data_IF_176240589805
#
_entry.id   IF_176240589805
#
_cell.length_a   1.000
_cell.length_b   1.000
_cell.length_c   1.000
_cell.angle_alpha   90.00
_cell.angle_beta   90.00
_cell.angle_gamma   90.00
#
_symmetry.space_group_name_H-M   'P 1'
#
loop_
_entity.id
_entity.type
_entity.pdbx_description
1 polymer ?
#
# COMPACT_ATOMS: atom_id res chain seq x y z
N UNK A 1 1.13 6.92 -17.84
CA UNK A 1 1.76 7.68 -16.47
C UNK A 1 0.83 6.83 -15.33
N UNK A 2 -0.17 6.83 -15.41
CA UNK A 2 -1.26 6.02 -14.42
C UNK A 2 -0.54 4.38 -14.20
N UNK A 3 -0.76 3.93 -15.65
CA UNK A 3 -0.42 2.91 -15.68
C UNK A 3 1.02 2.41 -15.22
N UNK A 4 1.81 3.22 -15.50
CA UNK A 4 3.31 2.94 -15.10
C UNK A 4 3.40 2.40 -13.65
N UNK A 5 2.54 3.69 -13.26
CA UNK A 5 2.89 4.16 -11.39
C UNK A 5 2.00 3.19 -10.89
N UNK A 6 0.90 2.56 -11.28
CA UNK A 6 0.06 1.21 -10.79
C UNK A 6 0.40 -0.14 -11.25
N UNK A 7 1.46 -0.55 -12.42
CA UNK A 7 2.53 -1.87 -12.44
C UNK A 7 3.44 -1.92 -11.42
N UNK A 8 3.96 -0.46 -11.17
CA UNK A 8 5.18 -0.34 -10.05
C UNK A 8 4.76 -0.45 -9.07
N UNK A 9 3.60 -0.27 -8.62
CA UNK A 9 3.25 -0.34 -7.06
C UNK A 9 2.80 -1.56 -7.04
N UNK A 10 2.02 -2.47 -7.89
CA UNK A 10 1.92 -4.36 -8.08
C UNK A 10 2.84 -4.54 -8.07
N UNK A 11 4.11 -4.62 -8.41
CA UNK A 11 5.22 -4.84 -8.01
C UNK A 11 6.39 -4.43 -7.02
N UNK A 12 6.46 -3.52 -6.62
CA UNK A 12 6.35 -3.43 -5.30
C UNK A 12 5.92 -4.31 -3.92
N UNK A 13 4.94 -4.50 -4.20
CA UNK A 13 4.01 -5.16 -3.20
C UNK A 13 4.55 -6.58 -2.65
N UNK A 14 5.24 -7.41 -3.81
CA UNK A 14 5.14 -8.97 -3.26
C UNK A 14 6.98 -8.25 -3.72
N UNK A 15 7.81 -7.42 -3.99
CA UNK A 15 8.77 -7.41 -3.51
C UNK A 15 9.26 -6.99 -1.95
N UNK A 16 8.31 -5.83 -1.42
CA UNK A 16 8.51 -5.89 0.17
C UNK A 16 8.00 -6.82 0.50
N UNK A 17 6.55 -7.87 0.31
CA UNK A 17 6.75 -9.23 0.80
C UNK A 17 7.79 -9.92 0.71
N UNK A 18 8.41 -10.46 0.16
CA UNK A 18 9.61 -11.10 0.12
C UNK A 18 10.65 -10.53 0.85
N UNK A 19 10.65 -9.65 1.11
CA UNK A 19 12.00 -8.88 1.44
C UNK A 19 11.53 -9.25 2.96
N UNK A 20 10.32 -9.03 3.44
CA UNK A 20 10.15 -9.55 4.92
C UNK A 20 10.27 -11.12 5.16
N UNK A 21 9.23 -11.35 4.58
CA UNK A 21 9.42 -13.25 4.51
C UNK A 21 11.15 -13.55 4.46
N UNK A 22 11.79 -13.21 3.93
CA UNK A 22 13.30 -13.49 3.77
C UNK A 22 13.95 -12.80 4.88
N UNK A 23 13.60 -11.60 5.98
CA UNK A 23 14.40 -11.24 6.80
C UNK A 23 13.67 -11.54 7.98
N UNK A 24 12.37 -12.18 8.00
CA UNK A 24 11.66 -12.41 9.77
C UNK A 24 11.21 -13.94 9.01
N UNK A 25 11.09 -14.81 8.41
CA UNK A 25 10.97 -15.73 8.12
C UNK A 25 12.19 -16.87 7.42
N UNK A 26 13.38 -16.35 6.62
CA UNK A 26 14.36 -17.05 6.81
C UNK A 26 15.20 -16.82 7.52
N UNK A 27 14.99 -15.58 8.47
CA UNK A 27 16.12 -15.37 9.38
C UNK A 27 17.71 -14.88 8.73
N UNK A 28 16.91 -14.18 7.07
CA UNK A 28 18.52 -13.50 5.92
C UNK A 28 18.63 -12.25 6.23
N UNK A 29 19.36 -11.67 6.94
CA UNK A 29 19.57 -10.04 6.83
C UNK A 29 19.99 -9.96 5.43
N UNK A 30 21.42 -10.90 4.93
CA UNK A 30 22.06 -10.22 4.52
C UNK A 30 21.90 -10.92 2.84
N UNK A 31 20.53 -11.05 2.55
CA UNK A 31 20.31 -10.94 1.15
C UNK A 31 19.68 -9.97 0.53
N UNK A 32 18.62 -8.99 1.33
CA UNK A 32 18.48 -7.80 0.58
C UNK A 32 19.15 -6.81 1.37
N UNK A 33 20.59 -6.23 0.93
CA UNK A 33 21.03 -5.16 1.23
C UNK A 33 20.82 -3.81 0.38
N UNK A 34 20.83 -2.55 0.89
CA UNK A 34 20.62 -1.68 0.45
C UNK A 34 20.90 -1.51 -1.34
N UNK A 35 21.98 -1.77 -1.42
CA UNK A 35 22.60 -1.90 -3.33
C UNK A 35 22.34 -2.89 -4.13
N UNK A 36 21.73 -4.09 -2.98
CA UNK A 36 21.16 -5.40 -4.16
C UNK A 36 19.46 -4.92 -4.12
N UNK A 37 19.17 -4.44 -3.29
CA UNK A 37 18.06 -3.81 -3.52
C UNK A 37 17.36 -2.91 -4.61
N UNK A 38 18.62 -1.80 -5.04
CA UNK A 38 18.52 -0.56 -5.83
C UNK A 38 18.70 -1.58 -7.14
N UNK A 39 19.29 -2.52 -6.99
CA UNK A 39 19.79 -3.73 -8.53
C UNK A 39 18.53 -4.14 -8.73
N UNK A 40 18.01 -4.09 -7.77
CA UNK A 40 16.75 -5.49 -8.10
C UNK A 40 15.54 -3.91 -8.54
N UNK A 41 15.46 -3.34 -8.37
CA UNK A 41 14.74 -2.37 -8.55
C UNK A 41 14.62 -1.63 -10.13
N UNK A 42 15.71 -1.69 -10.77
CA UNK A 42 16.00 -1.90 -12.13
C UNK A 42 15.29 -2.39 -13.05
N UNK A 43 15.36 -4.07 -12.90
CA UNK A 43 14.22 -4.62 -14.06
C UNK A 43 13.11 -4.79 -13.09
N UNK A 44 12.42 -4.24 -12.19
CA UNK A 44 11.39 -3.95 -11.86
C UNK A 44 10.41 -2.33 -12.45
N UNK A 45 11.40 -1.87 -12.20
CA UNK A 45 10.99 -0.71 -13.50
C UNK A 45 11.17 -1.02 -15.41
N UNK A 46 12.01 -1.70 -15.41
CA UNK A 46 12.03 -2.27 -16.77
C UNK A 46 10.52 -2.76 -17.12
N UNK A 47 10.31 -3.86 -16.13
CA UNK A 47 8.75 -5.04 -16.46
C UNK A 47 7.68 -3.90 -16.05
N UNK A 48 7.87 -3.36 -15.26
CA UNK A 48 6.88 -1.97 -15.29
C UNK A 48 6.59 -1.27 -16.45
N UNK A 49 7.32 -0.48 -16.63
CA UNK A 49 7.41 0.13 -18.29
C UNK A 49 6.91 -0.80 -19.70
N UNK A 50 7.64 -1.63 -19.46
CA UNK A 50 7.42 -2.94 -20.48
C UNK A 50 5.99 -3.11 -20.65
N UNK A 51 4.82 -3.95 -19.28
CA UNK A 51 3.66 -4.03 -18.95
C UNK A 51 2.54 -2.75 -19.39
N UNK A 52 3.35 -1.36 -19.24
CA UNK A 52 2.72 -0.12 -19.44
C UNK A 52 2.59 -0.46 -20.75
N UNK A 53 3.79 -0.01 -21.64
CA UNK A 53 3.73 -0.11 -23.24
C UNK A 53 2.90 -1.26 -23.76
N UNK A 54 3.13 -2.08 -23.31
CA UNK A 54 2.24 -3.09 -24.11
C UNK A 54 0.40 -3.00 -23.95
N UNK A 55 0.64 -2.34 -22.64
CA UNK A 55 -0.87 -2.47 -22.67
C UNK A 55 -1.65 -0.99 -22.84
N UNK A 56 -0.76 -0.25 -23.72
CA UNK A 56 -1.60 0.97 -23.73
C UNK A 56 -0.73 1.09 -25.44
N UNK A 57 -0.04 0.56 -25.79
CA UNK A 57 0.38 0.53 -27.40
C UNK A 57 0.40 -0.33 -27.92
N UNK A 58 0.71 -1.55 -27.85
CA UNK A 58 0.50 -2.54 -28.42
C UNK A 58 -0.79 -3.74 -28.21
N UNK A 59 -1.42 -3.86 -27.32
CA UNK A 59 -2.89 -4.30 -27.54
C UNK A 59 -3.91 -3.12 -28.23
N UNK A 60 -3.80 -2.84 -28.67
CA UNK A 60 -4.65 -1.75 -29.28
C UNK A 60 -6.16 -1.28 -28.71
N UNK A 61 -6.73 -2.67 -27.99
CA UNK A 61 -8.47 -3.05 -27.50
C UNK A 61 -9.03 -2.14 -26.90
N UNK A 62 -7.82 -1.22 -25.74
CA UNK A 62 -8.36 -0.45 -25.02
C UNK A 62 -7.56 0.58 -24.69
N UNK A 63 -7.84 2.27 -25.23
CA UNK A 63 -7.65 3.71 -24.74
C UNK A 63 -7.40 3.52 -23.15
N UNK A 64 -6.65 3.92 -22.09
CA UNK A 64 -7.23 4.53 -21.15
C UNK A 64 -7.35 5.90 -21.25
N UNK A 65 -8.62 6.04 -20.94
CA UNK A 65 -8.51 7.78 -20.98
C UNK A 65 -8.88 8.46 -20.24
N UNK A 66 -7.94 8.94 -19.33
CA UNK A 66 -7.71 9.89 -17.86
C UNK A 66 -8.67 11.11 -18.01
N UNK A 67 -9.84 10.69 -17.42
CA UNK A 67 -10.41 12.32 -16.97
C UNK A 67 -10.55 13.12 -15.98
N UNK A 68 -9.98 14.08 -16.23
CA UNK A 68 -9.17 14.89 -15.46
C UNK A 68 -10.27 15.82 -14.34
N UNK A 69 -11.86 15.61 -15.09
CA UNK A 69 -13.05 16.09 -14.32
C UNK A 69 -13.02 15.00 -12.85
N UNK A 70 -12.96 14.02 -12.99
CA UNK A 70 -13.18 12.87 -12.23
C UNK A 70 -11.62 12.32 -11.32
N UNK A 71 -10.80 12.95 -11.88
CA UNK A 71 -9.52 12.59 -11.40
C UNK A 71 -9.04 10.86 -11.53
N UNK A 72 -10.00 10.26 -12.78
CA UNK A 72 -9.88 8.83 -12.86
C UNK A 72 -9.64 8.47 -14.00
N UNK A 73 -9.49 7.16 -14.62
CA UNK A 73 -9.20 6.68 -15.42
C UNK A 73 -10.27 6.08 -16.10
N UNK A 74 -10.74 5.88 -17.02
CA UNK A 74 -11.64 4.61 -17.54
C UNK A 74 -11.11 4.20 -18.67
N UNK A 75 -11.47 2.44 -18.61
CA UNK A 75 -11.32 1.94 -19.94
C UNK A 75 -12.15 1.81 -20.91
N UNK A 76 -12.31 2.27 -22.12
CA UNK A 76 -12.99 2.57 -23.32
C UNK A 76 -12.81 1.15 -23.59
N UNK A 77 -14.00 0.46 -23.35
CA UNK A 77 -13.89 -1.29 -24.65
C UNK A 77 -14.66 -0.95 -25.65
N UNK A 78 -14.76 -1.38 -26.74
CA UNK A 78 -14.93 -1.60 -27.85
C UNK A 78 -15.96 -2.81 -27.62
N UNK A 79 -17.31 -2.57 -27.54
CA UNK A 79 -18.13 -3.73 -27.50
C UNK A 79 -17.22 -4.77 -28.89
N UNK A 80 -17.87 -6.26 -28.93
CA UNK A 80 -17.28 -7.51 -29.22
C UNK A 80 -16.02 -7.56 -30.01
N UNK A 81 -14.53 -7.21 -28.57
CA UNK A 81 -13.63 -6.78 -29.04
C UNK A 81 -12.52 -7.58 -27.39
N UNK A 82 -12.51 -8.36 -27.25
CA UNK A 82 -11.85 -8.75 -26.40
C UNK A 82 -10.98 -8.05 -25.96
N UNK A 83 -10.62 -7.45 -24.51
CA UNK A 83 -9.62 -6.57 -23.99
C UNK A 83 -8.51 -7.17 -23.36
N UNK A 84 -7.61 -7.47 -24.41
CA UNK A 84 -5.98 -7.90 -23.66
C UNK A 84 -5.59 -7.24 -22.67
N UNK A 85 -5.47 -5.53 -22.73
CA UNK A 85 -5.06 -4.82 -21.69
C UNK A 85 -5.86 -5.33 -20.28
N UNK A 86 -7.52 -5.45 -20.52
CA UNK A 86 -7.62 -6.04 -18.62
C UNK A 86 -7.20 -7.06 -18.39
N UNK A 87 -7.06 -8.87 -19.23
CA UNK A 87 -6.48 -9.39 -18.79
C UNK A 87 -5.06 -9.48 -18.55
N UNK A 88 -4.26 -8.56 -18.70
CA UNK A 88 -3.15 -8.67 -18.46
C UNK A 88 -2.89 -7.45 -16.99
N UNK A 89 -3.81 -6.27 -17.00
CA UNK A 89 -3.62 -5.28 -15.50
C UNK A 89 -4.66 -6.50 -14.42
N UNK A 90 -4.92 -7.75 -14.95
CA UNK A 90 -6.41 -8.42 -14.12
C UNK A 90 -4.94 -9.89 -13.61
N UNK A 91 -4.21 -10.43 -14.25
CA UNK A 91 -3.59 -11.55 -14.13
C UNK A 91 -2.39 -10.60 -13.62
N UNK A 92 -1.97 -9.71 -13.54
CA UNK A 92 -0.96 -8.88 -13.05
C UNK A 92 -1.37 -8.82 -11.29
N UNK A 93 -2.50 -7.98 -11.43
CA UNK A 93 -2.88 -7.49 -9.67
C UNK A 93 -3.01 -9.07 -8.96
N UNK A 94 -3.57 -10.07 -9.48
CA UNK A 94 -4.29 -11.32 -8.79
C UNK A 94 -2.41 -12.02 -8.54
N UNK A 95 -1.51 -11.54 -9.45
CA UNK A 95 -0.39 -12.33 -9.43
C UNK A 95 0.25 -11.86 -7.98
N UNK A 96 0.00 -10.66 -8.18
CA UNK A 96 1.02 -9.49 -7.25
C UNK A 96 -0.07 -9.85 -5.89
N UNK A 97 -0.84 -9.59 -6.05
CA UNK A 97 -1.75 -9.96 -4.57
C UNK A 97 -2.02 -11.31 -3.77
N UNK A 98 -1.72 -12.23 -5.53
CA UNK A 98 -1.70 -13.81 -4.42
C UNK A 98 -0.12 -14.05 -3.87
N UNK A 99 1.38 -13.69 -4.27
CA UNK A 99 2.62 -13.91 -3.79
C UNK A 99 2.78 -13.16 -2.75
N UNK A 100 2.04 -11.35 -2.78
CA UNK A 100 1.97 -11.12 -1.30
C UNK A 100 1.09 -11.87 -0.28
N UNK A 101 0.42 -11.99 -0.51
CA UNK A 101 -0.68 -12.60 0.21
C UNK A 101 -0.03 -13.98 1.29
N UNK A 102 0.46 -14.52 0.15
CA UNK A 102 1.18 -16.12 0.89
C UNK A 102 1.97 -15.36 1.48
N UNK A 103 2.79 -14.62 1.53
CA UNK A 103 4.11 -14.35 1.88
C UNK A 103 3.92 -13.45 3.60
N UNK A 104 2.90 -12.69 3.03
CA UNK A 104 2.65 -12.25 4.66
C UNK A 104 1.58 -12.83 5.57
N UNK A 105 0.98 -13.72 5.03
CA UNK A 105 0.57 -15.28 5.66
C UNK A 105 1.48 -16.14 6.41
N UNK A 106 2.76 -16.05 5.95
CA UNK A 106 3.78 -16.99 6.45
C UNK A 106 4.48 -15.67 6.95
N UNK A 107 4.57 -14.82 7.46
CA UNK A 107 5.32 -13.71 8.09
C UNK A 107 4.64 -13.53 9.02
N UNK A 108 3.48 -13.74 9.22
CA UNK A 108 2.32 -13.44 10.31
C UNK A 108 2.27 -14.85 11.26
N UNK A 109 2.77 -15.89 9.87
CA UNK A 109 2.69 -17.29 11.08
C UNK A 109 3.73 -17.48 11.93
N UNK A 110 5.24 -17.33 11.39
CA UNK A 110 6.49 -17.18 12.27
C UNK A 110 6.02 -16.17 13.17
N UNK A 111 5.42 -14.74 12.92
CA UNK A 111 5.71 -14.23 14.38
C UNK A 111 4.54 -14.81 15.35
N UNK A 112 3.44 -15.09 15.31
CA UNK A 112 2.49 -15.55 16.10
C UNK A 112 3.30 -16.89 16.86
N UNK A 113 3.76 -17.95 16.27
CA UNK A 113 4.65 -18.56 16.19
C UNK A 113 6.01 -18.61 17.40
N UNK A 114 6.43 -17.42 17.48
CA UNK A 114 7.42 -16.85 18.10
C UNK A 114 7.03 -16.46 19.20
N UNK A 115 5.60 -15.91 19.35
CA UNK A 115 4.96 -14.77 20.23
C UNK A 115 4.96 -16.34 21.72
N UNK A 116 4.96 -17.32 21.04
CA UNK A 116 4.10 -18.51 22.11
C UNK A 116 5.85 -18.75 22.93
N UNK A 117 6.66 -18.21 22.50
CA UNK A 117 8.12 -18.54 23.42
C UNK A 117 8.36 -17.76 24.18
N UNK A 118 8.80 -18.02 25.51
CA UNK A 118 9.26 -17.06 26.82
C UNK A 118 10.46 -16.22 26.57
N UNK A 119 10.35 -15.00 26.79
CA UNK A 119 10.72 -14.05 25.92
C UNK A 119 11.80 -12.78 26.50
N UNK A 120 13.30 -12.84 25.97
CA UNK A 120 14.39 -11.31 25.94
C UNK A 120 13.10 -10.54 25.77
N UNK A 121 13.77 -8.91 26.63
CA UNK A 121 13.00 -7.74 25.95
C UNK A 121 14.14 -7.67 25.14
N UNK A 122 14.87 -7.63 24.53
CA UNK A 122 15.41 -7.24 23.12
C UNK A 122 14.50 -7.89 22.00
N UNK A 123 14.30 -9.00 22.16
CA UNK A 123 13.27 -9.77 21.32
C UNK A 123 11.87 -9.09 21.30
N UNK A 124 11.71 -8.99 22.58
CA UNK A 124 10.18 -8.45 22.47
C UNK A 124 9.92 -7.01 21.78
N UNK A 125 10.93 -6.11 21.68
CA UNK A 125 11.12 -5.12 21.03
C UNK A 125 11.28 -5.25 19.27
N UNK A 126 11.55 -6.21 19.15
CA UNK A 126 12.03 -6.04 17.51
C UNK A 126 11.02 -6.88 17.13
N UNK A 127 10.00 -7.57 17.70
CA UNK A 127 8.63 -8.53 17.90
C UNK A 127 7.66 -7.41 17.81
N UNK A 128 7.99 -6.30 18.49
CA UNK A 128 6.76 -5.52 18.49
C UNK A 128 6.77 -4.74 16.94
N UNK A 129 8.40 -4.54 16.81
CA UNK A 129 8.43 -3.52 15.47
C UNK A 129 8.04 -4.58 14.21
N UNK A 130 8.56 -5.50 13.90
CA UNK A 130 8.09 -6.75 13.65
C UNK A 130 6.38 -6.89 12.75
N UNK A 131 5.60 -6.89 14.30
CA UNK A 131 4.22 -6.48 14.06
C UNK A 131 3.51 -5.88 13.85
N UNK A 132 4.09 -4.42 13.68
CA UNK A 132 3.61 -3.60 13.27
C UNK A 132 3.93 -3.25 12.02
N UNK A 133 5.11 -3.48 11.28
CA UNK A 133 5.19 -3.26 9.88
C UNK A 133 4.43 -4.65 9.36
N UNK A 134 3.92 -5.49 9.82
CA UNK A 134 3.01 -6.74 9.18
C UNK A 134 1.76 -5.74 9.27
N UNK A 135 0.89 -4.91 10.09
CA UNK A 135 -0.36 -4.33 10.34
C UNK A 135 -0.15 -3.40 8.81
N UNK A 136 0.73 -2.73 8.73
CA UNK A 136 0.80 -1.08 7.79
C UNK A 136 0.99 -2.27 6.56
N UNK A 137 1.55 -3.41 6.45
CA UNK A 137 1.33 -4.03 5.31
C UNK A 137 -0.08 -4.42 4.68
N UNK A 138 -0.79 -4.96 5.84
CA UNK A 138 -2.09 -5.61 6.15
C UNK A 138 -2.96 -4.10 5.16
N UNK A 139 -2.87 -3.51 5.69
CA UNK A 139 -3.73 -1.85 5.12
C UNK A 139 -3.57 -1.53 4.17
N UNK A 140 -2.01 -1.46 3.68
CA UNK A 140 -1.79 -1.44 2.21
C UNK A 140 -2.43 -2.78 0.93
N UNK A 141 -2.12 -3.80 1.73
CA UNK A 141 -3.16 -4.78 1.02
C UNK A 141 -4.58 -5.22 0.90
N UNK A 142 -5.11 -4.52 1.68
CA UNK A 142 -6.72 -3.86 1.69
C UNK A 142 -6.98 -3.11 0.91
N UNK A 143 -6.44 -1.72 0.97
CA UNK A 143 -6.68 -0.90 0.11
C UNK A 143 -6.58 -0.99 -1.30
N UNK A 144 -5.64 -1.89 -1.47
CA UNK A 144 -4.87 -1.80 -2.99
C UNK A 144 -5.80 -3.41 -3.87
N UNK A 145 -6.27 -4.28 -2.65
CA UNK A 145 -7.53 -5.57 -3.04
C UNK A 145 -8.57 -4.51 -3.26
N UNK A 146 -8.96 -3.61 -2.35
CA UNK A 146 -9.98 -2.50 -2.67
C UNK A 146 -9.84 -1.93 -4.21
N UNK A 147 -8.74 -1.48 -4.80
CA UNK A 147 -9.12 -0.30 -5.08
C UNK A 147 -8.93 -1.08 -6.55
N UNK A 148 -8.37 -2.06 -7.08
CA UNK A 148 -8.42 -2.83 -8.11
C UNK A 148 -9.10 -3.74 -8.63
N UNK A 149 -10.28 -4.01 -6.98
CA UNK A 149 -11.67 -4.86 -7.56
C UNK A 149 -12.66 -3.66 -7.74
N UNK A 150 -12.38 -2.92 -7.17
CA UNK A 150 -13.22 -1.19 -7.69
C UNK A 150 -13.32 -1.28 -9.36
N UNK A 151 -12.01 -1.18 -9.85
CA UNK A 151 -11.31 -0.88 -11.44
C UNK A 151 -12.39 -1.75 -11.78
N UNK A 152 -12.01 -3.17 -11.39
CA UNK A 152 -12.84 -4.32 -12.35
C UNK A 152 -14.26 -4.59 -12.20
N UNK A 153 -14.84 -3.95 -10.84
CA UNK A 153 -16.24 -4.85 -10.60
C UNK A 153 -17.42 -2.94 -11.20
N UNK A 154 -16.94 -1.66 -10.74
CA UNK A 154 -17.07 -0.40 -11.22
C UNK A 154 -17.82 -0.64 -12.48
N UNK A 155 -17.05 -0.81 -13.35
CA UNK A 155 -17.82 -1.08 -14.66
C UNK A 155 -19.09 -1.94 -15.01
N UNK A 156 -19.14 -2.64 -14.24
CA UNK A 156 -20.49 -3.64 -14.25
C UNK A 156 -21.45 -3.29 -13.15
N UNK A 157 -21.31 -2.31 -12.23
CA UNK A 157 -22.18 -1.70 -11.48
C UNK A 157 -22.93 -0.66 -11.67
N UNK A 158 -21.83 0.02 -12.17
CA UNK A 158 -22.20 1.39 -12.78
C UNK A 158 -22.58 1.65 -13.84
N UNK A 159 -23.55 2.11 -14.90
CA UNK A 159 -24.08 2.44 -15.88
C UNK A 159 -23.28 3.83 -16.27
N UNK A 160 -22.40 3.68 -17.51
CA UNK A 160 -21.59 4.28 -18.31
C UNK A 160 -21.80 5.79 -18.24
N UNK A 161 -22.98 6.70 -18.14
CA UNK A 161 -23.33 7.65 -18.09
C UNK A 161 -23.04 8.21 -15.97
N UNK A 162 -22.47 7.54 -15.40
CA UNK A 162 -22.24 8.12 -13.79
C UNK A 162 -20.69 8.01 -13.70
N UNK A 163 -19.68 8.48 -14.46
CA UNK A 163 -17.90 8.64 -14.17
C UNK A 163 -18.13 8.92 -13.11
N UNK A 164 -18.84 9.48 -12.34
CA UNK A 164 -18.52 10.28 -10.68
C UNK A 164 -18.06 9.07 -9.78
N UNK A 165 -18.65 7.96 -9.84
CA UNK A 165 -18.25 6.63 -8.94
C UNK A 165 -17.20 6.08 -9.20
N UNK A 166 -16.04 6.57 -10.31
CA UNK A 166 -15.15 6.40 -10.70
C UNK A 166 -13.82 6.73 -9.53
N UNK A 167 -14.33 7.86 -8.80
CA UNK A 167 -13.73 9.15 -7.96
C UNK A 167 -13.22 8.19 -7.03
N UNK A 168 -14.22 6.57 -6.39
CA UNK A 168 -13.49 5.68 -5.75
C UNK A 168 -12.41 5.26 -5.38
N UNK A 169 -12.06 4.86 -6.99
CA UNK A 169 -10.65 4.60 -6.87
C UNK A 169 -9.62 4.77 -6.96
N UNK A 170 -9.12 6.64 -7.19
CA UNK A 170 -7.90 7.46 -6.87
C UNK A 170 -8.15 7.32 -5.40
N UNK A 171 -9.46 7.72 -4.70
CA UNK A 171 -9.39 7.52 -2.86
C UNK A 171 -9.33 6.83 -2.35
N UNK A 172 -8.94 5.18 -2.71
CA UNK A 172 -8.87 4.26 -2.27
C UNK A 172 -7.01 3.96 -2.62
N UNK A 173 -6.79 4.47 -3.45
CA UNK A 173 -4.95 4.58 -4.04
C UNK A 173 -4.53 5.75 -3.11
N UNK A 174 -5.24 6.77 -2.26
CA UNK A 174 -4.82 7.55 -2.03
C UNK A 174 -4.88 6.92 -0.52
N UNK A 175 -5.54 6.13 0.38
CA UNK A 175 -6.17 5.58 1.51
C UNK A 175 -4.70 4.41 1.61
N UNK A 176 -4.26 3.69 0.23
CA UNK A 176 -3.18 3.16 0.29
C UNK A 176 -2.06 3.72 0.34
N UNK A 177 -1.59 4.68 -0.12
CA UNK A 177 -0.78 5.93 0.27
C UNK A 177 -0.27 6.34 1.34
N UNK A 178 -1.55 6.50 2.23
CA UNK A 178 -1.41 7.44 3.12
C UNK A 178 -1.46 6.41 4.74
N UNK A 179 -1.42 5.14 4.42
CA UNK A 179 -1.75 4.40 5.06
C UNK A 179 -0.32 3.73 5.79
N UNK A 180 0.78 3.99 5.18
CA UNK A 180 2.26 4.11 5.44
C UNK A 180 2.33 5.24 6.39
N UNK A 181 2.20 6.79 5.96
CA UNK A 181 2.08 7.84 6.76
C UNK A 181 1.37 7.80 8.09
N UNK A 182 -0.07 6.83 8.28
CA UNK A 182 -0.15 6.95 9.21
C UNK A 182 -0.21 6.54 10.39
N UNK A 183 0.72 5.02 9.97
CA UNK A 183 0.95 4.25 11.36
C UNK A 183 2.10 4.82 11.25
N UNK A 184 3.01 5.14 10.94
CA UNK A 184 4.20 5.80 10.78
C UNK A 184 4.10 6.99 12.21
N UNK A 185 3.09 8.03 11.83
CA UNK A 185 2.85 8.88 12.55
C UNK A 185 1.87 8.12 14.09
N UNK A 186 0.96 7.52 14.11
CA UNK A 186 0.76 6.61 15.09
C UNK A 186 0.97 5.88 15.61
N UNK A 187 2.52 5.65 15.42
CA UNK A 187 3.10 5.03 16.58
C UNK A 187 4.44 5.73 16.89
N UNK A 188 5.19 6.70 16.07
CA UNK A 188 6.33 7.43 16.52
C UNK A 188 5.68 8.08 17.75
N UNK A 189 6.45 7.87 18.65
CA UNK A 189 6.23 8.20 20.43
C UNK A 189 6.74 9.33 20.75
N UNK A 190 7.77 10.14 19.63
CA UNK A 190 8.13 11.51 19.78
C UNK A 190 6.63 12.03 19.11
N UNK A 191 5.94 11.78 17.51
CA UNK A 191 4.71 12.06 17.18
C UNK A 191 3.58 12.06 17.83
N UNK A 192 3.64 10.72 19.02
CA UNK A 192 2.28 11.15 19.48
C UNK A 192 2.63 12.20 20.94
N UNK A 193 3.77 11.97 21.62
CA UNK A 193 3.63 13.50 22.64
C UNK A 193 3.50 14.31 22.15
N UNK A 194 3.76 15.03 21.15
CA UNK A 194 3.55 16.50 19.83
C UNK A 194 2.16 16.74 19.52
N UNK A 195 1.37 15.44 19.41
CA UNK A 195 0.04 15.51 18.71
C UNK A 195 -0.83 15.28 19.38
N UNK A 196 -0.38 15.22 21.13
CA UNK A 196 -1.64 15.09 22.30
C UNK A 196 -2.47 13.87 21.79
N UNK A 197 -1.92 12.76 21.19
CA UNK A 197 -3.00 12.08 20.48
C UNK A 197 -4.23 11.48 21.92
N UNK A 198 -3.70 11.39 22.97
CA UNK A 198 -4.63 11.31 24.25
C UNK A 198 -5.61 12.79 24.35
N UNK A 199 -5.24 13.39 23.96
CA UNK A 199 -6.11 14.75 23.77
C UNK A 199 -7.43 14.65 22.89
N UNK A 200 -6.63 13.94 22.12
CA UNK A 200 -7.47 13.58 20.68
C UNK A 200 -8.53 12.61 21.12
N UNK A 201 -8.08 11.83 21.39
CA UNK A 201 -8.93 10.57 21.52
C UNK A 201 -10.05 10.56 23.06
N UNK A 202 -9.00 11.51 23.96
CA UNK A 202 -10.15 11.75 24.90
C UNK A 202 -11.24 12.51 24.57
N UNK A 203 -11.07 13.88 23.45
CA UNK A 203 -12.34 14.88 22.75
C UNK A 203 -13.14 13.67 21.87
N UNK A 204 -12.53 12.37 21.42
CA UNK A 204 -13.11 11.99 20.31
C UNK A 204 -14.20 10.62 21.57
N UNK A 205 -14.49 10.55 22.78
CA UNK A 205 -14.35 9.82 23.73
C UNK A 205 -14.94 10.34 24.86
N UNK A 206 -15.35 11.99 24.52
CA UNK A 206 -16.48 12.62 24.94
C UNK A 206 -16.05 12.86 26.20
N UNK A 207 -14.05 12.88 27.23
CA UNK A 207 -14.60 13.27 28.13
C UNK A 207 -14.02 14.35 28.15
N UNK A 208 -13.83 15.35 28.85
CA UNK A 208 -13.40 16.94 29.53
C UNK A 208 -12.69 16.88 29.31
N UNK A 209 -11.20 17.83 28.96
CA UNK A 209 -10.09 17.85 29.54
C UNK A 209 -10.07 18.82 30.01
N UNK A 210 -9.15 19.47 31.39
CA UNK A 210 -8.63 20.41 31.64
C UNK A 210 -7.02 20.90 31.07
N UNK A 211 -6.82 22.27 30.89
CA UNK A 211 -6.08 22.53 29.27
C UNK A 211 -5.09 22.95 30.90
N UNK A 212 -3.57 22.44 30.73
CA UNK A 212 -2.30 22.67 31.23
C UNK A 212 -1.66 22.66 29.87
N UNK A 213 -1.80 23.79 29.55
CA UNK A 213 -0.78 23.49 27.88
C UNK A 213 1.11 24.47 28.59
N UNK A 214 1.84 23.32 28.34
CA UNK A 214 3.28 23.97 28.73
C UNK A 214 3.35 24.74 27.36
N UNK A 215 3.32 26.16 26.99
CA UNK A 215 4.30 26.59 26.52
C UNK A 215 5.45 26.82 26.72
N UNK A 216 5.79 26.46 24.98
CA UNK A 216 7.20 26.27 24.58
C UNK A 216 8.27 27.39 25.18
N UNK A 217 9.33 27.37 25.69
CA UNK A 217 10.21 29.00 25.58
C UNK A 217 10.67 29.55 24.21
N UNK A 218 10.38 30.40 23.72
CA UNK A 218 11.18 31.06 22.34
C UNK A 218 12.45 30.72 22.19
N UNK A 219 12.83 29.98 21.93
CA UNK A 219 14.88 30.39 21.54
C UNK A 219 14.89 31.67 20.65
N UNK A 220 15.27 32.29 21.06
CA UNK A 220 15.62 33.91 20.33
C UNK A 220 16.91 33.65 19.52
N UNK A 221 17.40 33.31 18.32
CA UNK A 221 18.62 32.58 17.51
C UNK A 221 19.54 34.33 17.98
N UNK A 222 21.09 33.81 17.99
CA UNK A 222 21.76 34.77 18.69
C UNK A 222 22.59 35.71 18.05
#
# INVERSE_FOLDING_TARGET
MFLEGWFLESLIQPTMAINRFTVITLNRTNVFTFCRTLLLFIPIIAVASAAATFSQYIFPCCIFIGDISIMSYMAVTIPNVYSYSKLIILSFDLFCTGISTVCYACVFMTIRNANKKVEDALKSKKRKQDTRYLVQFVFISIFYIAAWSLFYVLPYIVPADKPTFYAAVPFFITLNGSSNSIIFLSYNIEIRKYLNIKVLWQKLNGVSVSSNIPVLPFVTPP
#
